data_IF_196573986959
#
_entry.id   IF_196573986959
#
_cell.length_a   1.000
_cell.length_b   1.000
_cell.length_c   1.000
_cell.angle_alpha   90.00
_cell.angle_beta   90.00
_cell.angle_gamma   90.00
#
_symmetry.space_group_name_H-M   'P 1'
#
loop_
_entity.id
_entity.type
_entity.pdbx_description
1 polymer ?
#
# COMPACT_ATOMS: atom_id res chain seq x y z
N UNK A 1 -0.56 5.02 3.04
CA UNK A 1 -2.31 5.27 3.58
C UNK A 1 -2.28 7.32 3.60
N UNK A 2 -1.24 7.46 4.48
CA UNK A 2 -1.68 8.95 5.03
C UNK A 2 -1.83 10.10 3.85
N UNK A 3 -0.63 10.46 3.10
CA UNK A 3 -0.48 11.23 1.83
C UNK A 3 -2.20 10.79 1.02
N UNK A 4 -1.57 9.79 0.92
CA UNK A 4 -2.20 8.58 -0.23
C UNK A 4 -4.34 8.68 -0.51
N UNK A 5 -4.43 8.82 1.11
CA UNK A 5 -6.05 9.16 1.08
C UNK A 5 -6.14 10.75 1.04
N UNK A 6 -5.09 11.56 1.20
CA UNK A 6 -5.34 12.70 1.46
C UNK A 6 -5.39 13.86 -0.30
N UNK A 7 -4.70 12.76 -1.10
CA UNK A 7 -4.62 13.05 -2.30
C UNK A 7 -5.76 12.42 -3.31
N UNK A 8 -5.98 11.23 -2.41
CA UNK A 8 -7.80 10.84 -3.28
C UNK A 8 -8.50 11.68 -2.99
N UNK A 9 -9.02 12.22 -1.54
CA UNK A 9 -9.87 13.18 -1.88
C UNK A 9 -9.79 14.86 -2.45
N UNK A 10 -8.60 14.82 -2.75
CA UNK A 10 -8.18 16.12 -3.90
C UNK A 10 -8.46 15.75 -4.96
N UNK A 11 -8.85 14.36 -5.40
CA UNK A 11 -8.91 13.94 -6.78
C UNK A 11 -10.38 13.80 -6.98
N UNK A 12 -11.51 13.78 -6.24
CA UNK A 12 -12.89 13.28 -6.39
C UNK A 12 -14.04 14.75 -6.94
N UNK A 13 -13.04 15.90 -6.92
CA UNK A 13 -13.72 17.05 -6.60
C UNK A 13 -13.70 18.22 -8.28
N UNK A 14 -12.24 17.81 -8.98
CA UNK A 14 -12.07 18.57 -9.87
C UNK A 14 -11.60 17.95 -11.35
N UNK A 15 -12.25 18.90 -12.50
CA UNK A 15 -11.64 18.47 -13.41
C UNK A 15 -10.93 20.26 -14.02
N UNK A 16 -10.34 20.98 -15.19
CA UNK A 16 -10.07 20.43 -16.22
C UNK A 16 -8.34 20.57 -16.40
N UNK A 17 -7.97 20.50 -17.79
CA UNK A 17 -6.75 20.76 -18.26
C UNK A 17 -5.02 20.49 -17.69
N UNK A 18 -3.76 20.23 -17.64
CA UNK A 18 -3.76 20.12 -19.10
C UNK A 18 -1.85 19.51 -18.81
N UNK A 19 -1.25 18.23 -19.53
CA UNK A 19 -0.91 17.60 -18.82
C UNK A 19 0.69 18.28 -19.83
N UNK A 20 1.48 18.32 -19.24
CA UNK A 20 3.03 17.91 -19.69
C UNK A 20 4.21 17.49 -18.82
N UNK A 21 4.95 16.32 -18.58
CA UNK A 21 5.72 15.82 -18.13
C UNK A 21 5.50 14.21 -18.56
N UNK A 22 6.78 13.49 -19.05
CA UNK A 22 6.58 12.17 -19.01
C UNK A 22 7.53 11.72 -17.94
N UNK A 23 7.47 10.38 -17.37
CA UNK A 23 8.65 9.97 -16.21
C UNK A 23 8.89 8.83 -16.62
N UNK A 24 10.18 8.29 -17.21
CA UNK A 24 10.63 7.09 -17.33
C UNK A 24 10.78 6.19 -16.21
N UNK A 25 10.38 4.74 -16.60
CA UNK A 25 10.94 3.81 -15.37
C UNK A 25 12.33 4.03 -14.63
N UNK A 26 12.75 3.63 -14.19
CA UNK A 26 14.45 3.73 -13.32
C UNK A 26 14.83 2.29 -13.69
N UNK A 27 16.16 2.07 -14.68
CA UNK A 27 16.79 0.84 -14.97
C UNK A 27 17.88 0.59 -14.43
N UNK A 28 18.22 1.55 -13.43
CA UNK A 28 19.09 0.65 -12.13
C UNK A 28 18.77 -0.19 -10.87
N UNK A 29 17.06 -0.41 -11.00
CA UNK A 29 16.35 -0.95 -9.75
C UNK A 29 15.50 -2.18 -10.94
N UNK A 30 15.16 -3.71 -10.03
CA UNK A 30 14.15 -4.25 -10.16
C UNK A 30 12.31 -3.74 -9.86
N UNK A 31 11.70 -3.30 -10.54
CA UNK A 31 10.19 -2.54 -10.83
C UNK A 31 9.80 -4.24 -9.22
N UNK A 32 8.44 -4.23 -9.22
CA UNK A 32 7.50 -4.77 -7.96
C UNK A 32 7.47 -6.19 -8.45
N UNK A 33 6.97 -6.65 -9.50
CA UNK A 33 7.06 -7.96 -10.03
C UNK A 33 8.11 -8.46 -10.31
N UNK A 34 9.19 -7.63 -10.75
CA UNK A 34 10.42 -8.25 -10.96
C UNK A 34 11.11 -8.78 -9.95
N UNK A 35 11.15 -8.15 -8.99
CA UNK A 35 11.58 -7.87 -7.20
C UNK A 35 11.00 -9.00 -7.28
N UNK A 36 9.83 -9.07 -7.07
CA UNK A 36 8.96 -10.52 -5.87
C UNK A 36 9.83 -11.64 -6.65
N UNK A 37 9.67 -12.16 -8.35
CA UNK A 37 10.51 -12.96 -9.08
C UNK A 37 11.50 -13.36 -8.57
N UNK A 38 12.60 -12.37 -8.02
CA UNK A 38 14.14 -12.32 -8.18
C UNK A 38 14.10 -12.68 -6.41
N UNK A 39 12.86 -12.47 -5.78
CA UNK A 39 13.24 -12.55 -4.38
C UNK A 39 12.71 -13.91 -4.17
N UNK A 40 11.74 -14.45 -4.74
CA UNK A 40 11.01 -15.83 -4.52
C UNK A 40 11.79 -17.10 -4.98
N UNK A 41 12.46 -16.59 -6.52
CA UNK A 41 13.63 -17.58 -6.46
C UNK A 41 14.96 -17.61 -5.64
N UNK A 42 15.12 -16.73 -4.92
CA UNK A 42 16.45 -16.96 -4.03
C UNK A 42 16.10 -17.02 -2.50
N UNK A 43 14.25 -17.00 -2.21
CA UNK A 43 14.33 -17.12 -0.99
C UNK A 43 14.99 -18.22 -0.32
N UNK A 44 15.33 -18.35 1.23
CA UNK A 44 15.43 -19.02 1.89
C UNK A 44 15.03 -19.72 3.18
N UNK A 45 13.69 -18.32 3.59
CA UNK A 45 12.90 -18.42 4.42
C UNK A 45 11.38 -18.23 4.47
N UNK A 46 11.60 -18.40 3.20
CA UNK A 46 9.84 -18.24 2.86
C UNK A 46 9.63 -19.21 1.40
N UNK A 47 8.82 -20.24 1.47
CA UNK A 47 8.89 -20.97 0.70
C UNK A 47 7.22 -21.16 0.15
N UNK A 48 6.93 -20.91 -1.40
CA UNK A 48 5.84 -21.24 -1.86
C UNK A 48 5.37 -22.54 -2.39
N UNK A 49 3.76 -22.53 -1.58
CA UNK A 49 2.77 -23.80 -1.55
C UNK A 49 1.67 -24.39 -2.49
N UNK A 50 2.00 -25.00 -3.50
CA UNK A 50 0.27 -25.09 -4.45
C UNK A 50 -1.00 -25.50 -3.92
N UNK A 51 -0.97 -25.88 -3.33
CA UNK A 51 -2.15 -26.70 -2.47
C UNK A 51 -2.93 -26.08 -1.88
N UNK A 52 -2.54 -24.77 -1.28
CA UNK A 52 -3.51 -23.93 -0.20
C UNK A 52 -4.04 -22.61 -0.64
N UNK A 53 -4.38 -22.05 -2.19
CA UNK A 53 -5.01 -21.36 -2.87
C UNK A 53 -6.56 -20.87 -2.86
N UNK A 54 -7.13 -21.12 -1.65
CA UNK A 54 -8.87 -20.82 -1.68
C UNK A 54 -9.74 -20.84 -0.10
N UNK A 55 -10.60 -20.00 -0.38
CA UNK A 55 -11.46 -19.72 0.80
C UNK A 55 -10.86 -18.41 1.69
N UNK A 56 -12.70 -17.51 1.83
CA UNK A 56 -12.89 -16.42 2.45
C UNK A 56 -13.67 -15.69 2.94
N UNK A 57 -14.04 -14.74 3.89
CA UNK A 57 -15.22 -13.62 4.33
C UNK A 57 -15.47 -13.94 6.00
N UNK A 58 -16.54 -13.00 6.78
CA UNK A 58 -16.56 -11.13 7.18
C UNK A 58 -16.68 -10.56 8.36
N UNK A 59 -16.62 -9.25 9.01
CA UNK A 59 -16.94 -8.32 8.74
C UNK A 59 -15.97 -7.13 9.94
N UNK A 60 -15.69 -5.78 9.90
CA UNK A 60 -16.04 -4.69 11.39
C UNK A 60 -16.43 -3.26 10.75
N UNK A 61 -16.73 -2.45 11.21
CA UNK A 61 -17.69 -1.44 11.63
C UNK A 61 -17.55 0.08 11.91
N UNK A 62 -18.79 1.00 11.36
CA UNK A 62 -19.01 2.20 11.65
C UNK A 62 -19.98 3.00 11.74
N UNK A 63 -20.46 4.54 12.55
CA UNK A 63 -21.26 4.87 12.86
C UNK A 63 -22.37 4.45 13.91
N UNK A 64 -21.81 4.45 15.18
CA UNK A 64 -22.10 4.14 16.02
C UNK A 64 -21.80 2.63 16.07
N UNK A 65 -20.51 2.62 15.91
CA UNK A 65 -20.03 1.26 15.75
C UNK A 65 -18.21 1.66 15.57
N UNK A 66 -17.71 -0.10 15.62
CA UNK A 66 -16.48 0.44 15.79
C UNK A 66 -15.39 -0.05 14.56
N UNK A 67 -14.44 0.95 14.26
CA UNK A 67 -13.56 1.10 13.55
C UNK A 67 -11.99 0.62 13.88
N UNK A 68 -11.26 0.01 12.93
CA UNK A 68 -9.82 -0.22 13.04
C UNK A 68 -8.90 0.66 11.90
N UNK A 69 -7.77 0.42 12.38
CA UNK A 69 -6.65 1.05 10.99
C UNK A 69 -6.81 1.76 10.18
N UNK A 70 -6.85 1.44 8.90
CA UNK A 70 -7.02 2.27 8.04
C UNK A 70 -8.06 3.42 7.93
N UNK A 71 -9.52 2.88 8.65
CA UNK A 71 -10.59 3.47 8.73
C UNK A 71 -10.65 4.53 10.14
N UNK A 72 -9.95 4.24 11.17
CA UNK A 72 -9.49 5.50 11.69
C UNK A 72 -9.21 6.61 11.17
N UNK A 73 -7.85 6.55 9.96
CA UNK A 73 -7.00 7.73 9.43
C UNK A 73 -8.30 8.53 8.31
N UNK A 74 -9.30 7.45 7.63
CA UNK A 74 -10.47 8.16 6.85
C UNK A 74 -11.17 9.04 7.91
N UNK A 75 -11.99 8.19 8.85
CA UNK A 75 -12.70 9.10 9.97
C UNK A 75 -12.10 10.13 10.38
N UNK A 76 -10.88 10.56 10.66
CA UNK A 76 -9.94 11.13 11.36
C UNK A 76 -9.90 12.71 10.28
N UNK A 77 -9.79 12.51 8.46
CA UNK A 77 -10.14 13.11 7.42
C UNK A 77 -11.47 14.03 7.58
N UNK A 78 -12.12 12.88 7.32
CA UNK A 78 -13.55 13.47 7.32
C UNK A 78 -14.19 14.14 8.44
N UNK A 79 -13.44 13.89 9.95
CA UNK A 79 -13.99 14.68 11.27
C UNK A 79 -13.28 16.28 10.67
N UNK A 80 -11.86 16.22 10.00
CA UNK A 80 -11.08 17.21 9.52
C UNK A 80 -12.31 18.17 8.57
N UNK A 81 -12.54 17.33 7.34
CA UNK A 81 -13.65 18.42 6.56
C UNK A 81 -14.88 18.90 6.98
N UNK A 82 -15.47 18.27 7.77
CA UNK A 82 -16.71 18.51 8.53
C UNK A 82 -16.12 19.80 9.59
N UNK A 83 -15.10 19.80 10.36
CA UNK A 83 -14.67 20.75 10.91
C UNK A 83 -13.93 21.97 10.30
N UNK A 84 -14.44 22.07 9.29
CA UNK A 84 -13.57 23.31 7.44
C UNK A 84 -12.34 23.33 8.07
N UNK A 85 -11.76 22.31 8.40
CA UNK A 85 -9.97 22.26 8.03
C UNK A 85 -9.74 21.77 6.40
N UNK A 86 -9.42 22.59 6.16
CA UNK A 86 -9.07 22.32 4.50
C UNK A 86 -7.55 20.99 4.66
N UNK A 87 -7.80 20.13 5.92
CA UNK A 87 -6.30 19.03 5.26
C UNK A 87 -6.45 18.49 4.03
N UNK A 88 -6.96 18.66 3.07
CA UNK A 88 -7.18 18.28 1.63
C UNK A 88 -6.47 18.94 0.78
N UNK A 89 -6.25 20.38 1.26
CA UNK A 89 -5.15 21.51 0.46
C UNK A 89 -3.60 21.27 0.35
N UNK A 90 -3.12 21.42 -0.45
CA UNK A 90 -1.56 21.22 -0.36
C UNK A 90 -0.66 22.57 0.27
N UNK A 91 -1.66 23.46 -0.16
CA UNK A 91 -1.43 24.83 0.80
C UNK A 91 -1.13 24.80 2.26
N UNK A 92 -2.22 24.58 2.95
CA UNK A 92 -2.59 24.54 4.30
C UNK A 92 -1.54 22.90 4.59
N UNK A 93 -1.07 21.72 3.96
CA UNK A 93 -0.53 20.24 4.99
C UNK A 93 0.83 20.32 4.18
N UNK A 94 1.17 21.66 3.59
CA UNK A 94 2.59 21.97 3.55
C UNK A 94 2.81 22.84 4.36
N UNK A 95 2.51 22.96 5.33
CA UNK A 95 2.44 24.43 6.39
C UNK A 95 2.14 24.04 7.95
N UNK A 96 0.88 22.82 7.96
CA UNK A 96 0.64 22.62 8.97
C UNK A 96 1.54 22.38 10.65
N UNK A 97 0.73 22.90 11.63
CA UNK A 97 1.70 22.83 12.66
C UNK A 97 1.54 21.15 13.65
N UNK A 98 2.59 20.99 14.50
CA UNK A 98 2.31 19.75 15.46
C UNK A 98 0.94 19.72 15.42
N UNK A 99 0.69 20.75 16.29
CA UNK A 99 -0.72 21.22 17.12
C UNK A 99 -1.85 20.95 16.44
N UNK A 100 -1.54 21.34 15.48
CA UNK A 100 -2.83 21.30 14.45
C UNK A 100 -3.06 19.71 13.48
N UNK A 101 -1.73 19.43 13.48
CA UNK A 101 -2.37 17.99 13.04
C UNK A 101 -2.20 16.99 14.44
N UNK A 102 -2.26 17.35 15.42
CA UNK A 102 -2.31 16.71 16.49
C UNK A 102 -4.00 16.84 16.71
N UNK A 103 -4.74 17.81 16.42
CA UNK A 103 -5.79 18.17 16.97
C UNK A 103 -6.65 17.92 15.81
N UNK A 104 -5.79 17.24 14.60
CA UNK A 104 -6.96 17.00 13.28
C UNK A 104 -6.42 15.35 13.67
N UNK A 105 -5.47 14.61 13.90
CA UNK A 105 -5.58 13.62 14.27
C UNK A 105 -5.80 12.75 15.68
N UNK A 106 -6.26 13.30 16.55
CA UNK A 106 -6.80 13.42 17.57
C UNK A 106 -7.90 12.18 18.09
N UNK A 107 -7.37 10.93 18.90
CA UNK A 107 -8.01 9.39 19.21
C UNK A 107 -8.83 10.17 20.52
N UNK A 108 -10.10 9.16 20.62
CA UNK A 108 -10.52 9.20 21.95
C UNK A 108 -9.88 8.74 23.18
N UNK A 109 -8.87 8.27 23.17
CA UNK A 109 -8.15 7.50 24.11
C UNK A 109 -6.90 8.13 24.32
N UNK A 110 -6.16 9.23 23.83
CA UNK A 110 -5.48 10.19 24.09
C UNK A 110 -3.99 9.28 23.41
N UNK A 111 -4.30 8.63 22.64
CA UNK A 111 -2.73 7.77 21.86
C UNK A 111 -2.18 8.79 20.75
N UNK A 112 -0.76 8.59 20.34
CA UNK A 112 -0.81 9.60 19.15
C UNK A 112 -0.65 8.43 18.07
N UNK A 113 -0.74 8.78 16.63
CA UNK A 113 -0.12 7.93 15.42
C UNK A 113 1.15 7.45 15.51
N UNK A 114 1.25 6.41 14.84
CA UNK A 114 2.75 6.01 14.95
C UNK A 114 3.55 6.92 13.71
N UNK A 115 4.54 7.06 14.25
CA UNK A 115 5.41 8.06 13.37
C UNK A 115 5.20 9.42 12.89
N UNK A 116 4.69 10.64 13.99
CA UNK A 116 4.02 11.35 13.55
C UNK A 116 4.92 12.24 12.92
N UNK A 117 5.67 12.81 13.45
CA UNK A 117 7.17 13.51 13.43
C UNK A 117 7.35 13.19 11.78
N UNK A 118 7.60 11.88 11.27
CA UNK A 118 7.87 11.37 9.66
C UNK A 118 6.73 11.52 9.41
N UNK A 119 5.06 11.69 9.70
CA UNK A 119 4.19 11.78 8.87
C UNK A 119 3.87 13.02 8.57
N UNK A 120 4.23 14.43 9.84
CA UNK A 120 4.06 15.91 9.11
C UNK A 120 5.07 15.92 8.46
N UNK A 121 6.54 15.64 8.30
CA UNK A 121 7.44 15.78 7.38
C UNK A 121 7.55 15.21 5.79
N UNK A 122 6.64 14.22 5.92
CA UNK A 122 6.21 13.73 4.51
C UNK A 122 4.51 14.91 4.30
N UNK A 123 3.85 15.35 5.01
CA UNK A 123 3.07 16.22 4.78
C UNK A 123 3.58 17.46 3.78
N UNK A 124 4.40 18.17 4.88
CA UNK A 124 5.35 19.24 4.11
C UNK A 124 5.95 19.07 2.98
N UNK A 125 6.65 17.97 2.65
CA UNK A 125 7.20 17.65 1.09
C UNK A 125 6.25 17.28 0.26
N UNK A 126 5.33 16.43 0.45
CA UNK A 126 4.31 16.60 -0.73
C UNK A 126 3.43 17.57 -0.75
N UNK A 127 3.18 18.52 0.49
CA UNK A 127 2.59 19.79 -0.21
C UNK A 127 3.54 20.38 -0.76
N UNK A 128 4.91 20.67 -0.54
CA UNK A 128 5.77 21.56 -1.13
C UNK A 128 5.85 21.57 -2.66
N UNK A 129 5.57 19.67 -3.14
CA UNK A 129 6.21 19.51 -4.39
C UNK A 129 4.94 19.34 -5.45
N UNK A 130 4.11 19.54 -4.95
CA UNK A 130 2.51 19.47 -5.41
C UNK A 130 2.44 21.20 -5.66
N UNK A 131 2.42 21.75 -4.77
CA UNK A 131 2.80 23.77 -5.02
C UNK A 131 3.60 23.88 -6.05
N UNK A 132 4.57 23.56 -6.15
CA UNK A 132 5.64 23.75 -7.06
C UNK A 132 5.66 23.44 -8.42
N UNK A 133 5.24 21.90 -8.54
CA UNK A 133 5.17 21.26 -10.26
C UNK A 133 3.79 21.01 -10.70
N UNK A 134 2.42 20.76 -9.27
CA UNK A 134 1.42 20.35 -9.59
C UNK A 134 0.22 21.57 -9.77
N UNK A 135 0.24 22.76 -9.52
CA UNK A 135 -0.02 23.83 -9.24
C UNK A 135 -1.21 23.59 -7.79
N UNK A 136 -0.57 22.71 -6.58
CA UNK A 136 -1.11 22.61 -5.80
C UNK A 136 -2.21 21.11 -5.86
N UNK A 137 -2.35 20.47 -6.62
CA UNK A 137 -3.62 19.32 -6.95
C UNK A 137 -2.88 18.14 -7.53
N UNK A 138 -3.39 16.92 -7.04
CA UNK A 138 -2.74 15.49 -7.29
C UNK A 138 -3.64 14.94 -8.43
N UNK A 139 -4.54 16.06 -8.35
CA UNK A 139 -5.04 15.21 -9.73
C UNK A 139 -4.23 15.70 -11.39
N UNK A 140 -3.23 17.25 -11.46
CA UNK A 140 -2.63 17.03 -12.11
C UNK A 140 -1.36 16.01 -12.35
N UNK A 141 -0.70 15.45 -11.20
CA UNK A 141 -0.04 13.84 -11.49
C UNK A 141 -0.42 13.09 -11.54
N UNK A 142 -2.01 12.98 -12.19
CA UNK A 142 -2.91 11.90 -12.39
C UNK A 142 -2.78 12.23 -14.27
N UNK A 143 -2.82 13.82 -14.07
CA UNK A 143 -3.01 14.12 -15.51
C UNK A 143 -1.36 13.60 -16.36
N UNK A 144 -0.83 13.79 -15.69
CA UNK A 144 0.73 13.73 -16.55
C UNK A 144 1.34 12.43 -16.70
N UNK A 145 0.52 11.05 -16.46
CA UNK A 145 0.59 10.20 -16.43
C UNK A 145 0.09 9.56 -17.93
N UNK A 146 -0.53 10.16 -18.26
CA UNK A 146 -1.82 9.77 -19.17
C UNK A 146 -2.31 8.52 -19.31
N UNK A 147 -3.02 8.33 -18.57
CA UNK A 147 -3.50 6.90 -17.98
C UNK A 147 -2.56 5.75 -18.12
N UNK A 148 -1.15 5.96 -17.84
CA UNK A 148 -0.20 4.81 -17.64
C UNK A 148 -0.12 4.47 -16.06
N UNK A 149 -1.07 3.87 -15.77
CA UNK A 149 -0.52 3.45 -13.87
C UNK A 149 0.86 2.86 -13.87
N UNK A 150 2.24 2.56 -14.34
CA UNK A 150 3.33 2.22 -13.95
C UNK A 150 4.34 4.04 -14.49
N UNK A 151 3.52 4.92 -15.39
CA UNK A 151 3.99 6.59 -15.08
C UNK A 151 3.68 6.87 -14.29
N UNK A 152 2.40 6.44 -13.71
CA UNK A 152 2.00 6.98 -12.42
C UNK A 152 2.84 6.69 -11.49
N UNK A 153 2.83 5.52 -11.15
CA UNK A 153 3.70 4.61 -10.18
C UNK A 153 5.47 5.17 -10.02
N UNK A 154 5.72 5.80 -11.51
CA UNK A 154 6.90 6.32 -11.24
C UNK A 154 7.30 7.70 -11.44
N UNK A 155 6.55 8.64 -11.93
CA UNK A 155 6.29 9.81 -11.17
C UNK A 155 6.26 9.78 -9.93
N UNK A 156 5.03 9.22 -9.17
CA UNK A 156 5.03 8.94 -7.38
C UNK A 156 6.72 8.49 -7.01
N UNK A 157 7.32 7.78 -7.53
CA UNK A 157 8.56 6.83 -6.98
C UNK A 157 9.66 8.07 -7.12
N UNK A 158 9.77 8.31 -8.02
CA UNK A 158 10.92 9.60 -8.53
C UNK A 158 10.81 11.18 -8.04
N UNK A 159 9.47 11.42 -7.70
CA UNK A 159 9.39 12.84 -7.25
C UNK A 159 8.96 13.08 -5.70
N UNK A 160 7.92 12.08 -4.77
CA UNK A 160 7.87 12.00 -3.85
C UNK A 160 8.29 11.09 -3.18
N UNK A 161 9.36 11.21 -2.20
CA UNK A 161 10.77 10.51 -1.17
C UNK A 161 9.67 9.18 -0.48
N UNK A 162 8.71 10.05 -0.27
CA UNK A 162 7.84 8.71 0.89
C UNK A 162 7.40 7.60 0.40
N UNK A 163 7.27 7.62 -0.94
CA UNK A 163 7.16 6.48 -1.94
C UNK A 163 7.92 5.34 -2.36
N UNK A 164 9.73 5.80 -2.31
CA UNK A 164 10.87 5.51 -2.43
C UNK A 164 11.14 3.82 -1.39
N UNK A 165 9.94 2.96 -1.99
CA UNK A 165 9.96 1.44 -0.78
C UNK A 165 11.41 0.43 -1.51
N UNK A 166 12.16 0.93 -1.55
CA UNK A 166 13.03 0.40 -1.78
C UNK A 166 14.17 -0.66 -0.93
N UNK A 167 15.05 -1.58 -1.25
CA UNK A 167 16.21 -2.46 -0.18
C UNK A 167 16.93 -2.70 -1.15
N UNK A 168 17.81 -3.79 -0.25
CA UNK A 168 19.19 -4.36 -1.31
C UNK A 168 18.90 -5.72 -0.47
N UNK A 169 18.60 -6.70 -1.53
CA UNK A 169 18.27 -8.29 -1.34
C UNK A 169 19.78 -8.76 -2.00
N UNK A 170 19.81 -9.67 -1.55
CA UNK A 170 21.27 -10.67 -1.94
C UNK A 170 22.42 -9.77 -2.94
N UNK A 171 22.45 -8.59 -2.56
CA UNK A 171 23.27 -7.44 -3.50
C UNK A 171 22.99 -6.86 -4.49
N UNK A 172 21.52 -6.82 -4.76
CA UNK A 172 20.94 -6.30 -5.67
C UNK A 172 19.65 -5.66 -5.38
N UNK A 173 19.55 -4.48 -5.56
CA UNK A 173 18.53 -3.65 -5.77
C UNK A 173 17.13 -3.44 -6.01
N UNK A 174 16.07 -3.82 -5.07
CA UNK A 174 14.65 -4.33 -4.96
C UNK A 174 14.06 -3.35 -4.43
N UNK A 175 12.87 -3.48 -5.35
CA UNK A 175 11.52 -2.51 -4.75
C UNK A 175 10.19 -3.14 -4.56
N UNK A 176 9.84 -2.79 -3.85
CA UNK A 176 8.19 -3.05 -3.49
C UNK A 176 6.94 -2.08 -3.95
N UNK A 177 7.73 -0.50 -3.37
CA UNK A 177 6.27 0.77 -3.86
C UNK A 177 5.02 0.66 -3.49
N UNK A 178 5.06 -0.18 -2.21
CA UNK A 178 4.09 -0.46 -1.85
C UNK A 178 2.26 0.54 -1.41
N UNK A 179 2.70 1.70 -0.83
CA UNK A 179 2.13 2.82 -0.96
C UNK A 179 1.87 3.41 -2.47
N UNK A 180 2.63 3.50 -2.97
CA UNK A 180 2.32 3.88 -4.74
C UNK A 180 1.48 2.87 -5.21
N UNK A 181 1.54 1.88 -5.22
CA UNK A 181 1.01 0.50 -6.06
C UNK A 181 -0.51 1.04 -5.29
N UNK A 182 -0.61 1.14 -3.92
CA UNK A 182 -1.94 1.62 -3.07
C UNK A 182 -2.82 2.29 -4.19
N UNK A 183 -1.86 3.83 -4.04
CA UNK A 183 -2.53 5.01 -4.22
C UNK A 183 -3.06 4.63 -6.19
N UNK A 184 -2.19 4.20 -6.86
CA UNK A 184 -2.59 3.83 -8.17
C UNK A 184 -4.04 3.02 -8.28
N UNK A 185 -4.16 2.04 -7.45
CA UNK A 185 -5.39 1.01 -7.19
C UNK A 185 -6.17 1.62 -6.27
N UNK A 186 -6.28 2.94 -5.70
CA UNK A 186 -7.56 3.27 -4.68
C UNK A 186 -7.88 4.22 -6.27
N UNK A 187 -7.09 4.89 -6.55
CA UNK A 187 -7.30 5.41 -7.90
C UNK A 187 -8.47 4.65 -8.76
N UNK A 188 -7.76 4.05 -9.31
CA UNK A 188 -8.61 2.89 -10.36
C UNK A 188 -10.06 2.59 -9.54
N UNK A 189 -10.07 1.63 -8.43
CA UNK A 189 -11.12 1.42 -7.87
C UNK A 189 -12.37 2.43 -7.54
N UNK A 190 -11.65 3.47 -7.02
CA UNK A 190 -12.85 4.71 -6.23
C UNK A 190 -13.37 5.19 -8.33
N UNK A 191 -12.86 5.32 -9.02
CA UNK A 191 -13.55 5.64 -10.42
C UNK A 191 -13.64 4.43 -11.15
N UNK A 192 -13.79 3.30 -10.82
CA UNK A 192 -14.52 1.81 -11.52
C UNK A 192 -13.43 2.02 -12.88
N UNK A 193 -12.48 2.27 -13.09
CA UNK A 193 -11.68 2.30 -14.48
C UNK A 193 -11.92 2.94 -15.41
N UNK A 194 -12.49 4.39 -14.89
CA UNK A 194 -12.96 5.52 -15.54
C UNK A 194 -12.20 6.85 -15.24
N UNK A 195 -12.18 7.75 -15.95
CA UNK A 195 -12.50 9.10 -16.00
C UNK A 195 -11.04 8.96 -15.08
N UNK A 196 -10.27 9.42 -14.13
CA UNK A 196 -9.36 9.58 -13.37
C UNK A 196 -8.68 8.52 -12.84
N UNK A 197 -9.44 7.49 -13.03
CA UNK A 197 -8.77 5.80 -12.81
C UNK A 197 -8.33 4.89 -13.53
N UNK A 198 -8.82 5.44 -15.27
CA UNK A 198 -8.48 5.13 -16.68
C UNK A 198 -7.53 4.85 -16.73
N UNK A 199 -6.60 3.35 -17.02
CA UNK A 199 -5.02 3.24 -16.83
C UNK A 199 -5.02 1.78 -17.68
N UNK A 200 -4.52 1.91 -18.40
CA UNK A 200 -4.33 1.06 -19.82
C UNK A 200 -3.61 -0.33 -19.69
N UNK A 201 -3.03 0.05 -18.93
CA UNK A 201 -1.73 -1.19 -17.80
C UNK A 201 -1.84 -1.09 -16.52
N UNK A 202 -3.48 -1.33 -16.16
CA UNK A 202 -3.77 -1.44 -14.18
C UNK A 202 -2.92 -2.54 -14.11
N UNK A 203 -3.07 -3.77 -15.24
CA UNK A 203 -2.95 -5.19 -14.65
C UNK A 203 -1.55 -4.97 -14.16
N UNK A 204 -0.36 -4.37 -14.70
CA UNK A 204 1.02 -4.22 -14.19
C UNK A 204 0.91 -3.99 -12.67
N UNK A 205 0.22 -3.05 -12.11
CA UNK A 205 0.39 -3.09 -10.81
C UNK A 205 0.03 -4.80 -9.59
N UNK A 206 1.11 -4.96 -9.12
CA UNK A 206 1.20 -6.39 -7.96
C UNK A 206 0.24 -5.99 -6.72
N UNK A 207 0.05 -7.01 -6.39
CA UNK A 207 -0.76 -6.88 -5.07
C UNK A 207 0.77 -6.10 -4.14
N UNK A 208 -0.07 -5.54 -2.79
CA UNK A 208 0.45 -4.77 -2.15
C UNK A 208 1.54 -5.49 -0.68
N UNK A 209 2.45 -5.21 -0.62
CA UNK A 209 3.37 -6.38 0.14
C UNK A 209 3.22 -5.71 1.50
N UNK A 210 2.19 -6.04 2.34
CA UNK A 210 1.92 -5.75 3.69
C UNK A 210 2.28 -6.88 4.73
N UNK A 211 1.66 -6.96 6.06
CA UNK A 211 2.39 -7.66 7.11
C UNK A 211 1.24 -8.79 7.21
N UNK A 212 -0.49 -8.24 6.42
CA UNK A 212 -1.78 -8.77 6.73
C UNK A 212 -1.71 -10.53 5.50
N UNK A 213 -1.72 -9.92 4.36
CA UNK A 213 -1.58 -11.01 3.40
C UNK A 213 -0.39 -12.08 3.62
N UNK A 214 0.99 -12.08 4.07
CA UNK A 214 1.28 -12.78 4.10
C UNK A 214 0.95 -14.02 5.19
N UNK A 215 0.67 -13.04 6.31
CA UNK A 215 -0.53 -14.24 7.42
C UNK A 215 -1.50 -14.74 6.89
N UNK A 216 -2.11 -14.38 5.94
CA UNK A 216 -3.31 -15.12 4.99
C UNK A 216 -2.83 -16.18 4.09
N UNK A 217 -1.56 -15.95 3.70
CA UNK A 217 -1.12 -16.86 2.77
C UNK A 217 -0.54 -18.43 3.36
N UNK A 218 0.13 -18.02 4.67
CA UNK A 218 0.34 -18.96 5.83
C UNK A 218 -0.09 -19.82 6.14
N UNK A 219 -1.81 -18.79 6.58
CA UNK A 219 -2.91 -20.13 7.39
C UNK A 219 -3.61 -20.77 6.25
N UNK A 220 -3.55 -20.12 5.06
CA UNK A 220 -3.99 -21.27 3.94
C UNK A 220 -2.84 -22.40 3.25
N UNK A 221 -1.68 -22.41 3.91
CA UNK A 221 -0.87 -23.12 3.44
C UNK A 221 -0.02 -22.94 1.67
N UNK A 222 -0.58 -21.61 1.24
CA UNK A 222 -0.05 -21.13 0.53
C UNK A 222 1.56 -20.63 0.30
N UNK A 223 1.97 -19.96 1.34
CA UNK A 223 3.40 -19.79 1.65
C UNK A 223 4.22 -20.86 3.45
N UNK A 224 5.01 -21.07 2.78
CA UNK A 224 5.70 -21.15 4.92
C UNK A 224 6.89 -20.96 5.15
N UNK A 225 6.75 -20.43 6.29
CA UNK A 225 8.18 -19.97 6.43
C UNK A 225 9.29 -20.81 7.38
N UNK A 226 10.51 -20.82 7.34
CA UNK A 226 11.43 -21.69 7.76
C UNK A 226 11.07 -21.66 9.37
N UNK A 227 11.28 -22.66 10.13
CA UNK A 227 11.54 -23.06 11.40
C UNK A 227 11.80 -21.52 12.28
N UNK A 228 13.35 -21.30 11.83
CA UNK A 228 14.00 -20.40 12.23
C UNK A 228 13.08 -18.57 12.09
N UNK A 229 12.47 -18.81 11.22
CA UNK A 229 11.89 -17.46 11.27
C UNK A 229 10.40 -17.20 11.63
N UNK A 230 9.67 -18.70 11.89
CA UNK A 230 8.93 -18.82 12.27
C UNK A 230 8.73 -18.73 13.52
N UNK A 231 9.89 -19.32 14.13
CA UNK A 231 10.13 -18.75 15.91
C UNK A 231 10.41 -17.87 15.91
N UNK A 232 11.33 -16.68 15.54
CA UNK A 232 11.19 -15.23 15.35
C UNK A 232 9.93 -14.67 15.24
N UNK A 233 9.26 -14.66 14.90
CA UNK A 233 7.57 -14.53 14.22
C UNK A 233 6.55 -14.40 15.46
N UNK A 234 6.79 -15.91 16.50
CA UNK A 234 6.05 -16.37 17.39
C UNK A 234 6.65 -15.13 18.42
N UNK A 235 7.63 -14.79 18.47
CA UNK A 235 8.70 -14.06 19.75
C UNK A 235 8.08 -12.89 19.53
N UNK A 236 6.87 -12.47 19.20
CA UNK A 236 6.77 -10.98 18.69
C UNK A 236 7.94 -9.78 18.26
N UNK A 237 8.97 -10.13 17.72
CA UNK A 237 10.50 -9.70 16.97
C UNK A 237 10.23 -8.59 16.23
N UNK A 238 10.53 -7.47 16.83
CA UNK A 238 10.50 -6.56 15.72
C UNK A 238 11.82 -6.89 14.65
N UNK A 239 11.23 -6.22 13.33
CA UNK A 239 12.24 -7.29 12.22
C UNK A 239 12.75 -5.41 11.69
N UNK A 240 14.20 -5.33 11.06
CA UNK A 240 14.62 -4.18 10.02
C UNK A 240 13.39 -4.16 9.07
N UNK A 241 13.59 -3.07 8.38
CA UNK A 241 12.29 -2.73 7.11
C UNK A 241 13.05 -3.64 5.92
N UNK A 242 14.47 -3.41 5.70
CA UNK A 242 15.32 -3.57 4.75
C UNK A 242 16.24 -5.07 5.11
N UNK A 243 15.97 -5.35 6.31
CA UNK A 243 16.17 -6.90 6.73
C UNK A 243 16.13 -8.04 5.12
N UNK A 244 16.87 -8.91 5.20
CA UNK A 244 16.60 -10.65 4.50
C UNK A 244 15.49 -11.14 4.49
N UNK A 245 14.89 -11.02 5.80
CA UNK A 245 13.77 -11.80 6.03
C UNK A 245 12.37 -11.17 5.70
N UNK A 246 12.51 -9.82 5.98
CA UNK A 246 11.55 -8.83 5.40
C UNK A 246 11.65 -8.68 3.94
N UNK A 247 12.47 -8.76 3.41
CA UNK A 247 12.49 -8.68 1.99
C UNK A 247 12.33 -9.83 1.48
N UNK A 248 12.38 -11.05 1.59
CA UNK A 248 11.93 -12.59 1.58
C UNK A 248 10.21 -12.53 1.49
N UNK A 249 9.67 -12.40 2.73
CA UNK A 249 8.30 -12.16 2.96
C UNK A 249 7.54 -11.29 2.16
N UNK A 250 7.98 -10.20 1.72
CA UNK A 250 7.52 -9.35 1.48
C UNK A 250 7.61 -10.19 -0.42
N UNK A 251 8.58 -10.13 -0.94
CA UNK A 251 8.71 -10.53 -2.45
C UNK A 251 7.72 -11.63 -2.42
N UNK A 252 8.05 -12.65 -1.77
CA UNK A 252 7.05 -14.12 -2.02
C UNK A 252 6.28 -13.99 -2.00
N UNK A 253 5.63 -13.09 -0.69
CA UNK A 253 4.15 -12.89 -0.77
C UNK A 253 3.47 -12.04 -2.10
N UNK A 254 4.08 -11.38 -2.70
CA UNK A 254 4.08 -10.76 -4.44
C UNK A 254 4.47 -11.81 -5.50
N UNK A 255 4.83 -12.57 -5.36
CA UNK A 255 5.07 -13.61 -6.44
C UNK A 255 4.03 -14.45 -6.14
N UNK A 256 3.62 -14.99 -4.61
CA UNK A 256 2.38 -16.10 -4.70
C UNK A 256 1.19 -15.46 -5.36
N UNK A 257 0.96 -14.32 -5.13
CA UNK A 257 -0.37 -13.75 -5.50
C UNK A 257 -0.29 -13.53 -6.87
N UNK A 258 0.72 -13.08 -7.50
CA UNK A 258 0.79 -13.49 -9.43
C UNK A 258 0.42 -14.57 -9.31
N UNK A 259 0.50 -16.24 -9.02
CA UNK A 259 0.42 -17.24 -9.08
C UNK A 259 -0.85 -17.58 -9.27
N UNK A 260 -1.93 -16.69 -8.34
CA UNK A 260 -3.22 -16.93 -7.49
C UNK A 260 -3.65 -16.72 -9.19
N UNK A 261 -3.29 -15.10 -9.35
CA UNK A 261 -4.07 -14.40 -10.47
C UNK A 261 -3.80 -15.41 -11.70
N UNK A 262 -2.56 -15.63 -11.90
CA UNK A 262 -2.45 -16.52 -13.34
C UNK A 262 -3.29 -18.04 -12.82
N UNK A 263 -3.35 -18.45 -12.21
CA UNK A 263 -4.98 -19.80 -11.84
C UNK A 263 -6.11 -19.46 -11.92
N UNK A 264 -6.00 -18.28 -11.44
CA UNK A 264 -7.91 -17.31 -11.91
C UNK A 264 -8.21 -17.02 -12.66
N UNK A 265 -7.09 -16.41 -13.69
CA UNK A 265 -6.96 -16.34 -14.92
C UNK A 265 -7.61 -17.42 -16.29
N UNK A 266 -6.61 -18.48 -16.16
CA UNK A 266 -6.74 -20.00 -16.45
C UNK A 266 -7.45 -20.86 -16.34
N UNK A 267 -7.84 -20.92 -14.74
CA UNK A 267 -9.04 -22.26 -14.65
C UNK A 267 -10.30 -21.58 -14.81
N UNK A 268 -10.75 -20.68 -14.63
CA UNK A 268 -11.72 -19.95 -14.36
C UNK A 268 -12.52 -18.78 -15.30
N UNK A 269 -11.16 -18.76 -16.48
CA UNK A 269 -11.50 -17.33 -17.36
C UNK A 269 -12.10 -16.17 -16.82
N UNK A 270 -11.55 -15.69 -16.37
CA UNK A 270 -11.17 -14.71 -15.01
C UNK A 270 -10.61 -13.02 -15.54
N UNK A 271 -10.72 -12.33 -15.70
CA UNK A 271 -10.26 -10.62 -15.90
C UNK A 271 -9.51 -10.49 -14.64
N UNK A 272 -9.77 -11.76 -13.60
CA UNK A 272 -9.28 -10.91 -12.17
C UNK A 272 -7.63 -10.30 -12.34
N UNK A 273 -7.51 -9.50 -11.87
CA UNK A 273 -6.09 -8.93 -11.25
C UNK A 273 -5.44 -8.90 -9.70
N UNK A 274 -4.16 -8.61 -10.08
CA UNK A 274 -3.59 -8.47 -8.44
C UNK A 274 -3.83 -7.68 -7.69
N UNK A 275 -4.66 -6.48 -8.06
CA UNK A 275 -5.29 -6.00 -7.21
C UNK A 275 -6.77 -6.33 -6.18
N UNK A 276 -7.19 -6.75 -7.30
CA UNK A 276 -8.32 -7.71 -6.40
C UNK A 276 -8.69 -8.92 -5.99
N UNK A 277 -7.08 -9.56 -6.04
CA UNK A 277 -6.21 -10.47 -5.26
C UNK A 277 -6.15 -9.93 -3.82
N UNK A 278 -5.21 -8.70 -4.02
CA UNK A 278 -5.20 -7.90 -2.67
C UNK A 278 -6.16 -7.86 -1.32
N UNK A 279 -7.14 -7.22 -2.64
CA UNK A 279 -8.50 -6.53 -1.33
C UNK A 279 -8.73 -7.93 -1.07
N UNK A 280 -9.19 -8.96 -1.75
CA UNK A 280 -9.94 -9.55 -1.69
C UNK A 280 -8.95 -10.58 0.00
N UNK A 281 -7.65 -10.92 -0.37
CA UNK A 281 -6.77 -11.43 0.89
C UNK A 281 -6.89 -10.25 1.74
N UNK A 282 -6.81 -9.32 1.90
CA UNK A 282 -6.56 -7.94 2.90
C UNK A 282 -7.93 -8.02 3.47
N UNK A 283 -9.30 -8.34 2.86
CA UNK A 283 -10.64 -8.68 3.65
C UNK A 283 -10.76 -8.99 4.06
N UNK A 284 -9.89 -10.53 3.93
CA UNK A 284 -9.87 -12.11 4.36
C UNK A 284 -9.29 -12.29 5.94
N UNK A 285 -7.92 -11.33 6.08
CA UNK A 285 -7.49 -11.26 6.96
C UNK A 285 -8.19 -10.70 8.20
N UNK A 286 -8.70 -9.44 7.86
CA UNK A 286 -10.11 -8.99 8.70
C UNK A 286 -10.93 -9.67 9.58
N UNK A 287 -11.63 -10.19 7.95
CA UNK A 287 -13.12 -10.86 8.09
C UNK A 287 -12.70 -12.32 9.01
N UNK A 288 -11.64 -13.26 8.98
CA UNK A 288 -11.30 -14.33 9.61
C UNK A 288 -10.08 -14.48 10.40
N UNK A 289 -9.94 -13.14 11.63
CA UNK A 289 -9.22 -12.66 11.89
C UNK A 289 -9.20 -13.60 13.65
N UNK A 290 -10.09 -14.09 14.08
CA UNK A 290 -10.29 -14.94 15.40
C UNK A 290 -9.84 -16.38 14.51
N UNK A 291 -9.82 -16.98 13.72
CA UNK A 291 -10.03 -18.32 13.34
C UNK A 291 -8.33 -18.04 12.77
N UNK A 292 -7.32 -16.76 11.96
CA UNK A 292 -6.19 -17.10 11.83
C UNK A 292 -5.16 -17.14 13.51
N UNK A 293 -5.96 -15.36 14.15
CA UNK A 293 -5.37 -15.60 15.26
C UNK A 293 -5.06 -16.98 16.27
N UNK A 294 -6.21 -17.72 16.51
CA UNK A 294 -5.91 -19.06 17.11
C UNK A 294 -5.43 -20.08 16.78
N UNK A 295 -5.44 -20.32 15.63
CA UNK A 295 -4.29 -21.27 15.18
C UNK A 295 -2.45 -20.83 15.31
N UNK A 296 -2.56 -19.54 15.85
CA UNK A 296 -1.26 -18.54 16.10
C UNK A 296 -0.34 -18.60 15.10
N UNK A 297 -0.90 -18.41 13.71
CA UNK A 297 -0.37 -17.77 13.18
C UNK A 297 0.33 -16.38 12.86
N UNK A 298 1.60 -16.28 12.63
CA UNK A 298 2.29 -15.09 12.90
C UNK A 298 2.39 -13.96 11.95
N UNK A 299 2.65 -12.72 12.43
CA UNK A 299 3.04 -11.64 11.05
C UNK A 299 3.95 -11.14 11.08
N UNK A 300 4.99 -10.41 10.36
CA UNK A 300 6.04 -9.56 10.10
C UNK A 300 5.77 -8.41 11.41
N UNK A 301 6.61 -7.95 12.13
CA UNK A 301 6.29 -6.68 13.04
C UNK A 301 7.37 -5.47 12.37
N UNK A 302 7.17 -5.11 11.29
CA UNK A 302 8.32 -3.50 11.09
C UNK A 302 8.12 -2.41 11.01
N UNK A 303 8.90 -1.15 11.99
CA UNK A 303 8.68 -0.38 11.95
C UNK A 303 9.02 0.85 10.91
N UNK A 304 8.46 1.11 9.80
CA UNK A 304 8.54 2.37 9.06
C UNK A 304 7.05 2.71 8.16
N UNK A 305 8.01 3.90 7.36
CA UNK A 305 6.78 4.64 6.91
C UNK A 305 5.91 4.19 5.49
N UNK A 306 6.33 2.97 4.99
CA UNK A 306 5.56 2.30 4.34
C UNK A 306 4.02 1.83 4.65
N UNK A 307 3.92 1.32 5.77
CA UNK A 307 2.96 0.80 6.85
C UNK A 307 2.11 2.12 7.35
#
# INVERSE_FOLDING_TARGET
MFVDCIQFYQCALQHTMNPQNACHPRDDILGPRQSAIFIAGEAEDVIVKTEGLRAVANMVEYGGKIYHGYWSLCASVNRALEENIPMIEASFYSTVSKEQLKMIFRSNNGSEIPLFDQRLEILHQAGAILKEKYAGKFVNCIRACKSDALGLLSLLVNEFPSFRDEAVYKSKKVSFYKRAQILVADLWACFEGQSLGEFYNIDDITIFADYRVPQVLVYLGAIEYSPKLMARLQEDQLLENDSREVCEIRGVTIYACELVRDILQKDFDSSVNSILVDFFLWDYRRDNAEEIESKGIPFHRVRCIYY
#
